data_IF_917445256987
#
_entry.id   IF_917445256987
#
_cell.length_a   1.000
_cell.length_b   1.000
_cell.length_c   1.000
_cell.angle_alpha   90.00
_cell.angle_beta   90.00
_cell.angle_gamma   90.00
#
_symmetry.space_group_name_H-M   'P 1'
#
loop_
_entity.id
_entity.type
_entity.pdbx_description
1 polymer ?
#
# COMPACT_ATOMS: atom_id res chain seq x y z
N UNK A 1 -31.58 -86.04 -17.56
CA UNK A 1 -32.55 -85.60 -17.07
C UNK A 1 -34.00 -86.01 -18.57
N UNK A 2 -34.14 -86.94 -18.87
CA UNK A 2 -34.92 -87.66 -17.93
C UNK A 2 -36.27 -87.60 -17.73
N UNK A 3 -36.99 -87.83 -18.88
CA UNK A 3 -38.55 -86.83 -18.83
C UNK A 3 -39.03 -88.71 -19.80
N UNK A 4 -39.66 -89.62 -19.68
CA UNK A 4 -40.40 -90.44 -20.21
C UNK A 4 -41.97 -89.60 -20.85
N UNK A 5 -42.21 -90.54 -22.06
CA UNK A 5 -43.75 -91.12 -22.22
C UNK A 5 -43.89 -91.68 -23.55
N UNK A 6 -43.87 -92.81 -23.17
CA UNK A 6 -44.40 -94.13 -24.29
C UNK A 6 -45.88 -93.78 -25.11
N UNK A 7 -45.49 -94.24 -26.07
CA UNK A 7 -47.01 -95.34 -26.36
C UNK A 7 -46.93 -95.63 -28.00
N UNK A 8 -46.31 -96.75 -28.65
CA UNK A 8 -46.54 -97.62 -29.58
C UNK A 8 -47.99 -97.63 -30.51
N UNK A 9 -48.22 -97.46 -31.79
CA UNK A 9 -48.92 -98.23 -32.41
C UNK A 9 -48.94 -97.64 -34.06
N UNK A 10 -48.88 -98.83 -34.59
CA UNK A 10 -49.24 -98.92 -35.77
C UNK A 10 -49.10 -97.96 -36.95
N UNK A 11 -48.65 -98.50 -38.32
CA UNK A 11 -48.80 -99.19 -39.00
C UNK A 11 -50.18 -98.76 -40.10
N UNK A 12 -49.94 -98.23 -41.15
CA UNK A 12 -50.26 -98.86 -42.33
C UNK A 12 -50.62 -97.98 -43.20
N UNK A 13 -49.78 -97.71 -44.67
CA UNK A 13 -50.43 -97.11 -45.72
C UNK A 13 -51.86 -96.59 -45.90
N UNK A 14 -50.80 -95.24 -46.04
CA UNK A 14 -51.90 -94.39 -47.12
C UNK A 14 -50.78 -93.61 -47.33
N UNK A 15 -49.12 -94.23 -48.20
CA UNK A 15 -48.19 -93.86 -49.40
C UNK A 15 -49.15 -93.09 -50.33
N UNK A 16 -48.92 -91.95 -50.90
CA UNK A 16 -49.94 -91.53 -52.02
C UNK A 16 -50.80 -90.42 -51.40
N UNK A 17 -50.64 -89.33 -51.98
CA UNK A 17 -51.76 -87.88 -52.18
C UNK A 17 -52.17 -87.47 -51.32
N UNK A 18 -51.06 -87.03 -50.06
CA UNK A 18 -50.69 -85.24 -49.84
C UNK A 18 -49.41 -85.42 -49.38
N UNK A 19 -48.50 -83.93 -49.33
CA UNK A 19 -47.07 -83.48 -49.66
C UNK A 19 -46.61 -84.05 -50.60
N UNK A 20 -47.23 -84.09 -51.96
CA UNK A 20 -46.77 -83.83 -52.68
C UNK A 20 -46.45 -82.60 -53.02
N UNK A 21 -46.74 -81.35 -52.64
CA UNK A 21 -46.88 -80.35 -51.87
C UNK A 21 -45.13 -80.06 -51.31
N UNK A 22 -45.10 -81.24 -50.63
CA UNK A 22 -43.33 -80.96 -50.19
C UNK A 22 -42.47 -81.18 -50.86
N UNK A 23 -42.83 -82.24 -51.72
CA UNK A 23 -41.95 -83.35 -52.59
C UNK A 23 -41.57 -82.13 -53.51
N UNK A 24 -42.69 -81.21 -53.96
CA UNK A 24 -42.27 -80.25 -55.40
C UNK A 24 -41.79 -79.12 -54.62
N UNK A 25 -42.14 -78.85 -53.64
CA UNK A 25 -41.25 -77.58 -52.85
C UNK A 25 -39.75 -78.31 -52.46
N UNK A 26 -39.50 -78.90 -52.12
CA UNK A 26 -37.56 -79.52 -51.79
C UNK A 26 -37.25 -79.27 -53.10
N UNK A 27 -38.12 -80.54 -54.08
CA UNK A 27 -36.74 -80.24 -55.28
C UNK A 27 -36.95 -78.81 -55.78
N UNK A 28 -37.70 -77.94 -55.83
CA UNK A 28 -37.68 -76.66 -56.38
C UNK A 28 -36.55 -75.73 -55.32
N UNK A 29 -36.54 -76.05 -54.02
CA UNK A 29 -35.64 -74.76 -53.10
C UNK A 29 -34.51 -75.96 -53.59
N UNK A 30 -33.87 -77.49 -53.22
CA UNK A 30 -33.38 -78.00 -53.84
C UNK A 30 -32.69 -77.34 -55.29
N UNK A 31 -33.39 -77.83 -56.46
CA UNK A 31 -32.74 -77.13 -57.52
C UNK A 31 -32.28 -75.55 -57.57
N UNK A 32 -33.05 -74.70 -56.45
CA UNK A 32 -32.86 -73.81 -56.75
C UNK A 32 -31.25 -72.95 -55.93
N UNK A 33 -31.18 -73.94 -55.14
CA UNK A 33 -29.91 -73.84 -53.65
C UNK A 33 -29.00 -74.61 -54.52
N UNK A 34 -29.03 -75.80 -55.31
CA UNK A 34 -27.91 -76.61 -56.17
C UNK A 34 -27.73 -75.21 -57.20
N UNK A 35 -28.21 -74.81 -57.96
CA UNK A 35 -28.34 -73.20 -58.94
C UNK A 35 -27.42 -72.18 -58.03
N UNK A 36 -27.75 -72.07 -57.19
CA UNK A 36 -27.25 -70.82 -56.19
C UNK A 36 -25.71 -71.28 -56.26
N UNK A 37 -25.35 -72.80 -55.62
CA UNK A 37 -23.70 -73.25 -55.10
C UNK A 37 -23.01 -73.17 -56.62
N UNK A 38 -23.75 -73.90 -57.88
CA UNK A 38 -23.05 -73.78 -59.11
C UNK A 38 -22.72 -72.37 -59.95
N UNK A 39 -23.59 -70.97 -59.41
CA UNK A 39 -23.20 -69.77 -59.73
C UNK A 39 -21.81 -69.15 -58.78
N UNK A 40 -22.05 -69.56 -57.76
CA UNK A 40 -21.33 -68.88 -56.71
C UNK A 40 -19.80 -69.60 -56.61
N UNK A 41 -19.70 -70.69 -56.84
CA UNK A 41 -18.35 -71.71 -57.31
C UNK A 41 -17.90 -71.02 -58.95
N UNK A 42 -18.82 -70.84 -59.75
CA UNK A 42 -18.24 -70.17 -60.86
C UNK A 42 -18.01 -68.59 -60.95
N UNK A 43 -18.38 -68.14 -59.79
CA UNK A 43 -18.16 -66.73 -59.31
C UNK A 43 -16.88 -66.82 -58.46
N UNK A 44 -16.33 -67.78 -57.80
CA UNK A 44 -14.85 -68.05 -56.71
C UNK A 44 -14.09 -68.44 -57.71
N UNK A 45 -14.36 -69.57 -58.76
CA UNK A 45 -13.44 -69.90 -59.72
C UNK A 45 -12.57 -68.21 -60.25
N UNK A 46 -13.87 -67.80 -61.00
CA UNK A 46 -13.75 -66.12 -61.80
C UNK A 46 -12.56 -65.24 -60.61
N UNK A 47 -13.09 -64.85 -59.84
CA UNK A 47 -12.24 -64.52 -58.55
C UNK A 47 -11.12 -64.81 -58.28
N UNK A 48 -10.50 -65.92 -58.49
CA UNK A 48 -9.38 -66.48 -57.88
C UNK A 48 -8.46 -66.29 -59.39
N UNK A 49 -8.92 -66.49 -60.60
CA UNK A 49 -8.06 -66.75 -61.86
C UNK A 49 -8.21 -64.90 -62.00
N UNK A 50 -8.64 -64.24 -61.29
CA UNK A 50 -8.57 -62.72 -61.61
C UNK A 50 -7.33 -62.31 -60.20
N UNK A 51 -7.79 -62.67 -59.09
CA UNK A 51 -6.45 -62.40 -58.71
C UNK A 51 -5.28 -63.08 -58.49
N UNK A 52 -5.50 -64.06 -59.54
CA UNK A 52 -3.82 -64.33 -60.01
C UNK A 52 -3.03 -63.57 -61.08
N UNK A 53 -4.10 -63.25 -62.25
CA UNK A 53 -3.42 -62.50 -63.27
C UNK A 53 -3.48 -60.94 -62.62
N UNK A 54 -3.64 -60.65 -61.99
CA UNK A 54 -3.63 -59.43 -61.00
C UNK A 54 -2.11 -59.48 -60.21
N UNK A 55 -1.93 -61.20 -59.49
CA UNK A 55 -0.63 -61.26 -59.16
C UNK A 55 0.34 -61.77 -59.85
N UNK A 56 0.13 -61.89 -61.25
CA UNK A 56 1.00 -62.26 -62.45
C UNK A 56 1.18 -60.57 -62.93
N UNK A 57 0.56 -59.60 -62.96
CA UNK A 57 0.32 -58.49 -63.57
C UNK A 57 1.33 -57.83 -62.30
N UNK A 58 0.88 -57.47 -61.20
CA UNK A 58 2.03 -56.78 -60.24
C UNK A 58 3.32 -57.26 -60.11
N UNK A 59 3.50 -59.16 -60.19
CA UNK A 59 4.99 -59.57 -60.38
C UNK A 59 5.59 -59.11 -61.43
N UNK A 60 5.71 -58.81 -62.37
CA UNK A 60 6.20 -58.11 -64.27
C UNK A 60 5.94 -57.12 -63.73
N UNK A 61 5.15 -56.17 -63.25
CA UNK A 61 5.99 -54.89 -62.70
C UNK A 61 6.83 -54.63 -61.63
N UNK A 62 6.62 -55.40 -60.58
CA UNK A 62 7.74 -55.29 -59.52
C UNK A 62 8.95 -55.62 -60.49
N UNK A 63 8.82 -56.69 -60.83
CA UNK A 63 10.24 -57.08 -61.59
C UNK A 63 10.62 -56.06 -62.57
N UNK A 64 9.99 -55.55 -63.53
CA UNK A 64 10.52 -54.48 -64.33
C UNK A 64 11.04 -53.01 -63.90
N UNK A 65 10.38 -52.78 -62.56
CA UNK A 65 10.97 -51.90 -61.27
C UNK A 65 12.36 -52.45 -60.92
N UNK A 66 12.62 -53.36 -60.68
CA UNK A 66 13.62 -54.00 -60.13
C UNK A 66 14.60 -53.50 -61.16
N UNK A 67 14.63 -54.40 -62.40
CA UNK A 67 15.63 -54.34 -63.34
C UNK A 67 15.85 -52.80 -63.90
N UNK A 68 14.73 -51.93 -63.93
CA UNK A 68 15.04 -50.58 -64.40
C UNK A 68 16.03 -50.32 -63.00
N UNK A 69 15.57 -50.11 -61.47
CA UNK A 69 16.98 -49.84 -60.70
C UNK A 69 18.03 -50.76 -61.00
N UNK A 70 17.96 -51.83 -60.83
CA UNK A 70 19.13 -52.51 -61.41
C UNK A 70 20.42 -51.91 -62.70
N UNK A 71 19.62 -51.45 -63.38
CA UNK A 71 20.28 -50.93 -64.44
C UNK A 71 21.19 -49.22 -64.70
N UNK A 72 20.18 -48.86 -63.62
CA UNK A 72 20.46 -47.26 -63.21
C UNK A 72 22.12 -47.14 -62.24
N UNK A 73 21.63 -48.45 -60.71
CA UNK A 73 23.07 -48.57 -60.37
C UNK A 73 23.68 -48.99 -60.84
N UNK A 74 23.90 -49.87 -62.17
CA UNK A 74 24.95 -50.08 -63.05
C UNK A 74 25.20 -49.02 -63.24
N UNK A 75 24.32 -47.84 -64.07
CA UNK A 75 24.89 -47.00 -64.81
C UNK A 75 25.95 -45.88 -63.64
N UNK A 76 25.54 -45.96 -62.84
CA UNK A 76 26.42 -45.29 -61.40
C UNK A 76 27.49 -45.55 -60.94
N UNK A 77 27.63 -47.47 -60.94
CA UNK A 77 28.63 -47.93 -60.68
C UNK A 77 29.98 -47.66 -61.58
N UNK A 78 29.45 -47.59 -63.23
CA UNK A 78 30.15 -47.64 -64.57
C UNK A 78 30.97 -45.96 -64.45
N UNK A 79 30.09 -45.08 -64.54
CA UNK A 79 30.69 -43.27 -63.81
C UNK A 79 31.45 -42.93 -62.70
N UNK A 80 30.67 -44.11 -61.57
CA UNK A 80 32.07 -43.86 -60.27
C UNK A 80 33.75 -44.77 -60.83
N UNK A 81 33.89 -46.11 -61.59
CA UNK A 81 34.65 -46.37 -61.94
C UNK A 81 35.46 -45.41 -63.25
N UNK A 82 34.70 -44.63 -64.16
CA UNK A 82 35.21 -43.53 -64.65
C UNK A 82 35.55 -42.64 -64.21
N UNK A 83 34.92 -42.29 -63.42
CA UNK A 83 35.44 -41.12 -62.10
C UNK A 83 36.52 -41.47 -61.58
N UNK A 84 37.05 -42.70 -60.64
CA UNK A 84 38.08 -43.02 -60.48
C UNK A 84 39.16 -43.02 -61.12
N UNK A 85 38.83 -43.55 -62.08
CA UNK A 85 40.57 -43.72 -63.49
C UNK A 85 40.48 -42.20 -63.61
N UNK A 86 39.15 -40.94 -64.26
CA UNK A 86 39.95 -40.32 -64.62
C UNK A 86 40.37 -38.71 -63.64
N UNK A 87 39.70 -39.26 -62.27
CA UNK A 87 40.24 -38.67 -60.99
C UNK A 87 41.68 -38.70 -61.05
N UNK A 88 42.24 -40.08 -60.82
CA UNK A 88 43.75 -40.77 -60.58
C UNK A 88 44.42 -39.68 -61.69
N UNK A 89 43.70 -39.91 -62.50
CA UNK A 89 44.94 -38.94 -63.99
C UNK A 89 44.88 -37.92 -63.64
N UNK A 90 43.79 -36.76 -63.52
CA UNK A 90 43.65 -35.38 -62.78
C UNK A 90 44.84 -35.26 -61.93
N UNK A 91 44.88 -36.22 -60.86
CA UNK A 91 45.51 -35.85 -59.75
C UNK A 91 46.71 -35.66 -59.94
N UNK A 92 46.99 -36.89 -60.58
CA UNK A 92 48.60 -37.00 -61.45
C UNK A 92 49.28 -36.29 -61.85
N UNK A 93 48.38 -35.56 -62.71
CA UNK A 93 48.50 -34.62 -63.82
C UNK A 93 49.04 -33.07 -63.21
N UNK A 94 48.11 -33.07 -61.86
CA UNK A 94 47.75 -31.96 -60.93
C UNK A 94 49.50 -32.20 -59.78
N UNK A 95 49.44 -33.31 -59.60
CA UNK A 95 51.18 -33.74 -58.56
C UNK A 95 52.18 -33.29 -59.60
N UNK A 96 52.14 -33.83 -61.04
CA UNK A 96 53.12 -33.82 -62.09
C UNK A 96 53.95 -31.99 -61.72
N UNK A 97 52.40 -30.73 -61.80
CA UNK A 97 52.85 -29.78 -61.99
C UNK A 97 53.53 -29.03 -60.67
N UNK A 98 53.85 -29.97 -59.59
CA UNK A 98 54.33 -29.25 -58.44
C UNK A 98 56.33 -29.01 -58.95
N UNK A 99 56.55 -30.15 -59.96
CA UNK A 99 57.96 -30.59 -60.30
C UNK A 99 58.42 -29.86 -61.63
N UNK A 100 57.42 -30.03 -62.35
CA UNK A 100 57.97 -30.51 -64.15
C UNK A 100 57.53 -28.18 -64.65
N UNK A 101 58.23 -28.37 -65.77
CA UNK A 101 58.30 -26.98 -66.47
C UNK A 101 56.88 -26.08 -66.28
N UNK A 102 55.93 -26.63 -66.60
CA UNK A 102 54.56 -26.28 -67.02
C UNK A 102 54.20 -25.52 -65.56
N UNK A 103 54.53 -26.27 -64.55
CA UNK A 103 54.37 -25.95 -62.90
C UNK A 103 55.46 -24.53 -62.49
N UNK A 104 56.39 -24.39 -62.85
CA UNK A 104 57.00 -23.29 -63.37
C UNK A 104 56.69 -21.95 -63.70
N UNK A 105 55.93 -22.66 -65.02
CA UNK A 105 55.10 -21.23 -65.69
C UNK A 105 53.55 -20.92 -64.99
N UNK A 106 53.14 -21.81 -64.43
CA UNK A 106 51.62 -21.56 -63.26
C UNK A 106 52.59 -20.54 -61.97
N UNK A 107 53.52 -20.96 -61.48
CA UNK A 107 54.03 -20.17 -60.77
C UNK A 107 54.93 -18.88 -60.48
N UNK A 108 54.79 -18.22 -62.01
CA UNK A 108 55.23 -17.29 -62.28
C UNK A 108 53.90 -16.43 -62.58
N UNK A 109 52.83 -16.52 -62.95
CA UNK A 109 51.24 -16.31 -63.32
C UNK A 109 50.75 -16.10 -61.64
N UNK A 110 50.77 -14.87 -61.22
CA UNK A 110 49.71 -15.06 -60.26
C UNK A 110 48.39 -15.06 -60.37
N UNK A 111 47.85 -14.84 -61.32
CA UNK A 111 46.52 -15.64 -60.90
C UNK A 111 45.99 -16.89 -61.66
N UNK A 112 47.05 -17.47 -62.40
CA UNK A 112 47.06 -19.04 -62.73
C UNK A 112 47.00 -19.92 -61.06
N UNK A 113 48.45 -19.00 -60.35
CA UNK A 113 48.97 -19.57 -59.12
C UNK A 113 47.97 -19.64 -58.21
N UNK A 114 47.28 -18.64 -58.06
CA UNK A 114 46.31 -18.31 -56.97
C UNK A 114 45.01 -19.56 -57.24
N UNK A 115 44.61 -19.31 -58.59
CA UNK A 115 43.55 -20.28 -59.04
C UNK A 115 44.30 -22.20 -58.60
N UNK A 116 44.98 -21.86 -59.26
CA UNK A 116 46.18 -23.51 -58.46
C UNK A 116 46.01 -23.87 -57.16
N UNK A 117 46.27 -23.00 -56.39
CA UNK A 117 46.04 -22.92 -54.55
C UNK A 117 44.66 -23.19 -54.62
N UNK A 118 43.67 -22.73 -54.77
CA UNK A 118 42.45 -22.84 -54.68
C UNK A 118 41.65 -24.40 -55.06
N UNK A 119 42.13 -25.07 -55.87
CA UNK A 119 42.01 -26.52 -56.55
C UNK A 119 42.81 -27.38 -55.86
N UNK A 120 43.85 -27.04 -55.61
CA UNK A 120 44.40 -28.08 -54.31
C UNK A 120 43.79 -28.09 -52.93
N UNK A 121 43.33 -27.34 -52.40
CA UNK A 121 43.06 -26.61 -51.34
C UNK A 121 41.83 -27.52 -51.35
N UNK A 122 40.81 -27.67 -52.62
CA UNK A 122 39.47 -28.01 -52.73
C UNK A 122 39.56 -29.03 -53.67
N UNK A 123 39.94 -30.23 -53.39
CA UNK A 123 40.16 -31.84 -54.65
C UNK A 123 38.86 -31.86 -54.84
N UNK A 124 38.77 -32.59 -56.48
CA UNK A 124 37.25 -32.43 -56.56
C UNK A 124 36.38 -34.02 -56.55
N UNK A 125 37.26 -34.63 -56.22
CA UNK A 125 36.72 -36.11 -55.62
C UNK A 125 38.12 -36.84 -54.93
N UNK A 126 37.57 -36.86 -53.93
CA UNK A 126 38.30 -37.29 -53.34
C UNK A 126 39.00 -38.90 -53.39
N UNK A 127 40.12 -39.62 -53.38
CA UNK A 127 40.17 -40.90 -53.50
C UNK A 127 39.27 -42.32 -52.15
N UNK A 128 39.37 -41.55 -51.06
CA UNK A 128 38.09 -42.21 -50.21
C UNK A 128 36.69 -41.73 -50.42
N UNK A 129 36.29 -41.07 -51.49
CA UNK A 129 34.91 -40.40 -51.44
C UNK A 129 34.33 -41.34 -52.28
N UNK A 130 35.25 -41.95 -53.21
CA UNK A 130 34.74 -42.41 -54.25
C UNK A 130 34.94 -43.70 -53.97
N UNK A 131 36.00 -44.38 -53.16
CA UNK A 131 35.88 -45.55 -53.14
C UNK A 131 34.57 -46.37 -51.94
N UNK A 132 33.68 -45.19 -51.42
CA UNK A 132 33.27 -45.15 -50.29
C UNK A 132 31.53 -45.14 -51.23
N UNK A 133 31.34 -44.06 -52.26
CA UNK A 133 30.43 -44.55 -52.92
C UNK A 133 30.72 -45.55 -53.61
N UNK A 134 31.43 -46.14 -54.11
CA UNK A 134 31.62 -47.44 -55.36
C UNK A 134 31.28 -48.45 -54.28
N UNK A 135 31.24 -48.56 -53.62
CA UNK A 135 31.07 -49.82 -52.34
C UNK A 135 29.75 -49.74 -51.86
N UNK A 136 28.96 -49.02 -51.77
CA UNK A 136 27.53 -47.96 -51.80
C UNK A 136 26.77 -48.69 -52.50
N UNK A 137 27.24 -48.43 -54.15
CA UNK A 137 26.43 -48.88 -56.02
C UNK A 137 26.72 -49.98 -55.84
N UNK A 138 27.47 -50.95 -55.28
CA UNK A 138 28.13 -52.17 -55.75
C UNK A 138 27.34 -53.31 -54.27
N UNK A 139 27.36 -52.61 -53.44
CA UNK A 139 26.15 -53.03 -52.17
C UNK A 139 24.97 -53.56 -52.73
N UNK A 140 24.03 -52.63 -53.30
CA UNK A 140 23.05 -52.12 -53.65
C UNK A 140 23.04 -53.11 -55.08
N UNK A 141 23.88 -53.69 -56.02
CA UNK A 141 23.78 -54.21 -57.10
C UNK A 141 23.59 -55.60 -56.10
N UNK A 142 24.74 -55.91 -55.57
CA UNK A 142 24.34 -57.23 -55.19
C UNK A 142 23.57 -57.72 -54.17
N UNK A 143 22.35 -56.72 -53.97
CA UNK A 143 20.98 -57.01 -53.02
C UNK A 143 19.90 -56.96 -54.46
N UNK A 144 20.39 -56.59 -55.50
CA UNK A 144 19.44 -56.50 -56.78
C UNK A 144 19.88 -57.74 -57.40
N UNK A 145 21.05 -57.96 -57.31
CA UNK A 145 21.36 -59.68 -58.24
C UNK A 145 21.04 -60.71 -57.64
N UNK A 146 20.65 -60.58 -55.78
CA UNK A 146 20.00 -61.42 -55.11
C UNK A 146 18.56 -61.81 -54.95
N UNK A 147 17.98 -60.77 -55.23
CA UNK A 147 16.32 -60.49 -55.17
C UNK A 147 16.40 -61.20 -56.61
N UNK A 148 16.79 -60.76 -57.85
CA UNK A 148 16.13 -61.11 -59.37
C UNK A 148 16.49 -62.74 -58.90
N UNK A 149 17.43 -63.32 -58.48
CA UNK A 149 17.62 -65.03 -58.25
C UNK A 149 16.65 -65.63 -57.45
N UNK A 150 16.58 -64.95 -56.34
CA UNK A 150 15.29 -65.63 -55.48
C UNK A 150 13.96 -65.93 -55.58
N UNK A 151 13.18 -65.50 -56.72
CA UNK A 151 11.89 -65.65 -57.23
C UNK A 151 10.96 -64.62 -55.94
N UNK A 152 11.79 -63.79 -55.24
CA UNK A 152 10.80 -63.64 -54.09
C UNK A 152 10.12 -62.39 -54.68
N UNK A 153 8.70 -62.55 -54.90
CA UNK A 153 7.80 -61.49 -55.49
C UNK A 153 7.21 -60.57 -54.90
N UNK A 154 7.81 -60.26 -53.19
CA UNK A 154 8.03 -59.61 -52.61
C UNK A 154 8.75 -58.11 -52.47
N UNK A 155 9.76 -58.09 -52.91
CA UNK A 155 11.14 -57.34 -53.43
C UNK A 155 10.68 -56.12 -54.54
N UNK A 156 10.35 -55.03 -53.25
CA UNK A 156 10.51 -53.79 -54.26
C UNK A 156 11.41 -52.55 -53.52
N UNK A 157 12.15 -52.08 -54.71
CA UNK A 157 13.14 -50.90 -53.75
C UNK A 157 12.37 -50.10 -53.35
N UNK A 158 13.09 -49.86 -52.28
CA UNK A 158 12.47 -48.26 -51.32
C UNK A 158 12.54 -47.08 -52.13
N UNK A 159 12.10 -46.16 -51.68
CA UNK A 159 12.20 -44.85 -52.29
C UNK A 159 13.71 -44.16 -51.98
N UNK A 160 14.17 -44.55 -51.01
CA UNK A 160 15.38 -44.24 -50.10
C UNK A 160 16.69 -44.95 -51.43
N UNK A 161 16.22 -46.23 -51.42
CA UNK A 161 17.27 -46.92 -52.31
C UNK A 161 17.33 -46.36 -54.11
N UNK A 162 16.24 -46.40 -54.36
CA UNK A 162 16.33 -45.35 -55.45
C UNK A 162 16.46 -43.96 -55.96
N UNK A 163 16.79 -43.30 -54.46
CA UNK A 163 17.32 -41.99 -54.85
C UNK A 163 18.29 -42.22 -54.11
N UNK A 164 19.37 -42.81 -53.28
CA UNK A 164 20.67 -42.91 -53.26
C UNK A 164 21.56 -43.64 -54.70
N UNK A 165 20.83 -44.30 -55.57
CA UNK A 165 21.41 -44.81 -56.78
C UNK A 165 21.31 -43.35 -57.68
N UNK A 166 20.32 -42.74 -57.99
CA UNK A 166 20.23 -41.42 -58.59
C UNK A 166 21.12 -40.18 -57.78
N UNK A 167 21.75 -40.63 -56.62
CA UNK A 167 22.64 -39.78 -55.56
C UNK A 167 23.86 -40.03 -56.24
N UNK A 168 24.09 -40.98 -56.13
CA UNK A 168 25.42 -41.57 -57.11
C UNK A 168 26.11 -41.06 -58.41
N UNK A 169 24.70 -41.73 -59.40
CA UNK A 169 24.99 -41.14 -60.21
C UNK A 169 25.05 -39.74 -60.84
N UNK A 170 24.54 -38.70 -60.56
CA UNK A 170 24.39 -37.30 -60.96
C UNK A 170 25.49 -36.53 -59.61
N UNK A 171 25.78 -37.38 -58.98
CA UNK A 171 27.52 -36.88 -58.04
C UNK A 171 28.15 -37.20 -59.02
N UNK A 172 28.20 -38.55 -59.60
CA UNK A 172 29.40 -38.83 -60.64
C UNK A 172 29.53 -38.12 -61.61
N UNK A 173 28.34 -37.80 -61.92
CA UNK A 173 28.34 -36.86 -63.60
C UNK A 173 29.28 -35.06 -63.68
N UNK A 174 28.97 -34.63 -62.22
CA UNK A 174 28.91 -33.44 -61.80
C UNK A 174 30.64 -33.16 -61.81
N UNK A 175 30.97 -34.34 -60.75
CA UNK A 175 32.80 -34.49 -60.63
C UNK A 175 33.56 -34.96 -61.33
N UNK A 176 32.69 -35.51 -62.70
CA UNK A 176 33.30 -36.04 -64.05
C UNK A 176 33.21 -34.38 -65.16
N UNK A 177 32.28 -33.85 -65.02
CA UNK A 177 32.20 -32.34 -65.68
C UNK A 177 33.34 -31.71 -65.26
N UNK A 178 33.54 -31.38 -63.72
CA UNK A 178 34.05 -30.77 -62.86
C UNK A 178 35.92 -30.80 -63.23
N UNK A 179 36.33 -32.32 -63.73
CA UNK A 179 37.36 -33.20 -64.16
C UNK A 179 38.02 -32.03 -65.42
N UNK A 180 36.10 -32.30 -66.49
CA UNK A 180 36.73 -31.58 -67.68
C UNK A 180 37.48 -29.90 -67.58
N UNK A 181 36.52 -29.25 -66.71
CA UNK A 181 36.99 -28.36 -66.72
C UNK A 181 37.76 -27.80 -66.33
N UNK A 182 38.24 -28.00 -64.91
CA UNK A 182 39.89 -28.22 -64.98
C UNK A 182 40.40 -28.71 -65.56
N UNK A 183 40.46 -29.60 -66.62
CA UNK A 183 42.10 -29.74 -67.33
C UNK A 183 41.71 -28.75 -68.29
N UNK A 184 40.64 -28.58 -68.86
CA UNK A 184 40.70 -27.22 -69.70
C UNK A 184 41.29 -26.21 -69.25
N UNK A 185 40.79 -25.66 -67.83
CA UNK A 185 41.70 -24.55 -67.08
C UNK A 185 43.11 -24.71 -67.32
N UNK A 186 43.68 -25.94 -66.65
CA UNK A 186 45.29 -26.04 -66.88
C UNK A 186 45.68 -25.98 -68.41
N UNK A 187 44.97 -26.27 -68.84
CA UNK A 187 45.50 -25.96 -70.66
C UNK A 187 45.52 -24.58 -71.05
N UNK A 188 44.40 -23.88 -70.50
CA UNK A 188 43.94 -22.35 -70.90
C UNK A 188 44.99 -21.45 -69.81
N UNK A 189 45.26 -22.00 -68.97
CA UNK A 189 46.61 -21.61 -68.03
C UNK A 189 47.66 -21.82 -68.48
N UNK A 190 48.34 -22.83 -68.96
CA UNK A 190 49.84 -22.66 -70.03
C UNK A 190 49.70 -22.06 -71.11
N UNK A 191 48.74 -22.32 -71.59
CA UNK A 191 48.69 -21.38 -72.96
C UNK A 191 49.13 -19.71 -72.45
N UNK A 192 48.24 -18.81 -72.30
CA UNK A 192 48.68 -17.71 -71.43
C UNK A 192 50.06 -17.82 -70.51
N UNK A 193 50.05 -18.61 -69.51
CA UNK A 193 51.33 -18.55 -69.04
C UNK A 193 52.80 -18.07 -69.71
N UNK A 194 53.61 -17.04 -69.45
CA UNK A 194 54.88 -16.49 -70.11
C UNK A 194 55.24 -17.86 -70.34
N UNK A 195 56.44 -17.85 -71.45
CA UNK A 195 57.11 -18.79 -72.23
C UNK A 195 58.63 -18.27 -70.91
N UNK A 196 59.05 -19.80 -70.31
CA UNK A 196 60.47 -19.55 -69.50
C UNK A 196 61.87 -19.03 -70.27
N UNK A 197 62.24 -18.59 -69.83
CA UNK A 197 63.57 -17.93 -70.75
C UNK A 197 64.86 -18.30 -70.38
N UNK A 198 64.79 -18.94 -69.02
CA UNK A 198 64.74 -20.03 -68.75
C UNK A 198 64.75 -20.97 -67.32
N UNK A 199 64.24 -22.35 -68.33
CA UNK A 199 63.61 -23.36 -67.13
C UNK A 199 64.10 -23.89 -66.29
N UNK A 200 65.57 -23.42 -66.23
CA UNK A 200 66.75 -24.37 -65.15
C UNK A 200 66.51 -23.36 -63.97
N UNK A 201 66.56 -21.85 -64.28
CA UNK A 201 66.89 -21.39 -63.14
C UNK A 201 65.18 -20.56 -62.42
N UNK A 202 64.20 -20.78 -63.12
CA UNK A 202 62.90 -20.92 -62.84
C UNK A 202 62.62 -21.66 -61.83
N UNK A 203 62.08 -21.36 -60.56
CA UNK A 203 61.46 -22.18 -59.19
C UNK A 203 60.26 -23.22 -59.63
N UNK A 204 60.64 -23.99 -59.05
CA UNK A 204 59.40 -25.01 -58.87
C UNK A 204 58.06 -24.10 -58.49
N UNK A 205 57.13 -25.08 -58.89
CA UNK A 205 55.58 -24.61 -58.33
C UNK A 205 55.51 -24.78 -57.01
N UNK A 206 55.76 -25.93 -56.33
CA UNK A 206 55.99 -26.65 -55.49
C UNK A 206 56.80 -25.14 -53.99
N UNK A 207 58.04 -25.21 -54.94
CA UNK A 207 58.87 -23.66 -53.86
C UNK A 207 58.43 -22.23 -53.75
N UNK A 208 57.71 -22.25 -55.32
CA UNK A 208 56.68 -20.73 -54.60
C UNK A 208 55.45 -21.11 -54.01
N UNK A 209 54.91 -22.04 -53.62
CA UNK A 209 53.94 -22.22 -52.93
C UNK A 209 54.37 -22.22 -51.66
N UNK A 210 55.97 -23.01 -51.60
CA UNK A 210 56.06 -22.95 -49.79
C UNK A 210 56.41 -21.43 -49.48
N UNK A 211 57.38 -20.88 -50.22
CA UNK A 211 57.59 -19.26 -49.74
C UNK A 211 56.42 -18.01 -50.01
N UNK A 212 55.08 -18.36 -50.60
CA UNK A 212 54.03 -18.08 -50.13
C UNK A 212 53.42 -18.29 -48.98
N UNK A 213 53.33 -19.47 -48.62
CA UNK A 213 52.73 -19.89 -47.24
C UNK A 213 53.73 -19.39 -46.36
N UNK A 214 55.12 -18.94 -46.49
CA UNK A 214 55.88 -18.48 -45.45
C UNK A 214 54.91 -16.94 -45.28
N UNK A 215 55.09 -16.24 -46.14
CA UNK A 215 54.50 -14.80 -46.41
C UNK A 215 53.24 -14.86 -45.31
N UNK A 216 52.39 -15.55 -46.25
CA UNK A 216 50.96 -15.99 -45.19
C UNK A 216 51.31 -16.06 -43.70
N UNK A 217 52.06 -16.96 -43.23
CA UNK A 217 52.50 -17.06 -42.14
C UNK A 217 52.81 -15.83 -41.40
N UNK A 218 53.69 -14.98 -41.73
CA UNK A 218 54.80 -13.80 -41.88
C UNK A 218 53.17 -12.74 -41.49
N UNK A 219 52.42 -12.69 -42.32
CA UNK A 219 51.40 -12.08 -42.73
C UNK A 219 50.73 -11.87 -41.46
N UNK A 220 49.96 -13.35 -41.17
CA UNK A 220 48.91 -13.46 -39.94
C UNK A 220 49.61 -13.07 -38.62
N UNK A 221 51.12 -13.38 -38.38
CA UNK A 221 51.77 -12.89 -37.49
C UNK A 221 52.20 -11.17 -36.81
N UNK A 222 52.27 -10.57 -38.17
CA UNK A 222 52.48 -9.09 -38.27
C UNK A 222 51.03 -8.97 -37.51
N UNK A 223 49.62 -9.31 -38.43
CA UNK A 223 48.45 -9.15 -37.78
C UNK A 223 48.23 -9.22 -36.52
N UNK A 224 48.19 -10.48 -36.08
CA UNK A 224 48.51 -10.77 -34.41
C UNK A 224 49.08 -9.76 -34.06
N UNK A 225 50.18 -9.35 -33.77
CA UNK A 225 51.33 -8.46 -33.19
C UNK A 225 50.75 -7.28 -33.00
N UNK A 226 50.17 -6.78 -34.38
CA UNK A 226 49.30 -5.37 -34.75
C UNK A 226 47.88 -5.45 -33.42
N UNK A 227 47.41 -6.34 -33.70
CA UNK A 227 45.92 -6.82 -33.09
C UNK A 227 46.28 -7.14 -31.65
N UNK A 228 46.81 -7.59 -31.00
CA UNK A 228 47.45 -7.51 -29.53
C UNK A 228 48.18 -6.26 -29.12
N UNK A 229 49.03 -5.53 -29.51
CA UNK A 229 49.15 -3.83 -29.45
C UNK A 229 48.24 -3.00 -29.67
N UNK A 230 47.16 -2.91 -30.39
CA UNK A 230 45.90 -2.36 -30.48
C UNK A 230 45.07 -2.27 -29.02
N UNK A 231 44.72 -4.02 -28.83
CA UNK A 231 44.25 -4.42 -27.82
C UNK A 231 44.46 -3.63 -26.38
N UNK A 232 45.98 -3.91 -26.00
CA UNK A 232 46.87 -3.56 -24.91
C UNK A 232 46.40 -1.96 -25.09
N UNK A 233 46.43 -0.84 -26.20
CA UNK A 233 46.26 0.21 -26.07
C UNK A 233 45.00 0.74 -25.48
N UNK A 234 44.11 0.20 -26.10
CA UNK A 234 42.87 0.44 -25.79
C UNK A 234 42.52 -0.03 -24.05
N UNK A 235 42.61 -1.14 -23.93
CA UNK A 235 42.41 -1.77 -22.55
C UNK A 235 43.17 -0.54 -21.57
N UNK A 236 44.68 -0.04 -21.52
CA UNK A 236 45.25 0.94 -21.01
C UNK A 236 44.03 2.39 -20.85
N UNK A 237 43.50 2.79 -21.84
CA UNK A 237 42.74 3.97 -22.18
C UNK A 237 41.84 3.12 -21.11
N UNK A 238 40.86 2.53 -21.01
CA UNK A 238 40.08 1.77 -20.30
C UNK A 238 40.41 2.02 -19.03
N UNK A 239 41.58 1.55 -18.76
CA UNK A 239 41.89 1.28 -17.08
C UNK A 239 41.63 2.93 -16.38
N UNK A 240 42.84 3.76 -17.19
CA UNK A 240 43.04 5.02 -16.90
C UNK A 240 41.44 5.82 -16.89
N UNK A 241 40.47 6.05 -17.78
CA UNK A 241 39.57 6.17 -17.43
C UNK A 241 38.69 5.85 -16.28
N UNK A 242 38.34 4.20 -16.02
CA UNK A 242 37.94 3.44 -15.13
C UNK A 242 38.54 4.40 -13.26
N UNK A 243 39.97 4.40 -13.44
CA UNK A 243 40.45 4.92 -12.07
C UNK A 243 40.11 6.48 -12.06
N UNK A 244 39.97 7.06 -13.33
CA UNK A 244 39.86 8.84 -13.37
C UNK A 244 38.04 8.49 -12.17
N UNK A 245 37.40 7.80 -13.08
CA UNK A 245 36.11 7.48 -12.42
C UNK A 245 35.82 7.19 -10.90
N UNK A 246 36.70 6.27 -10.55
CA UNK A 246 36.75 5.80 -9.39
C UNK A 246 37.40 6.73 -8.50
N UNK A 247 38.11 7.82 -8.85
CA UNK A 247 38.75 8.47 -8.20
C UNK A 247 37.45 9.67 -7.82
N UNK A 248 36.56 9.87 -9.33
CA UNK A 248 35.55 11.27 -8.99
C UNK A 248 34.60 10.43 -7.90
N UNK A 249 34.32 9.12 -7.65
CA UNK A 249 33.28 8.78 -7.20
C UNK A 249 33.82 8.37 -5.69
N UNK A 250 34.96 8.66 -5.21
CA UNK A 250 35.30 8.72 -4.14
C UNK A 250 35.18 10.12 -3.59
N UNK A 251 35.88 10.91 -4.26
CA UNK A 251 35.73 12.84 -4.22
C UNK A 251 34.03 12.94 -4.07
N UNK A 252 33.14 11.79 -4.68
CA UNK A 252 31.40 12.63 -4.09
C UNK A 252 30.85 11.87 -3.25
N UNK A 253 31.62 10.78 -2.81
CA UNK A 253 31.36 10.28 -1.79
C UNK A 253 31.98 10.93 -0.24
N UNK A 254 32.98 11.86 -0.18
CA UNK A 254 33.84 12.51 0.54
C UNK A 254 32.99 13.70 0.69
N UNK A 255 32.68 14.42 -0.35
CA UNK A 255 31.44 15.35 -0.54
C UNK A 255 29.89 15.48 0.21
N UNK A 256 29.72 13.98 0.08
CA UNK A 256 28.46 13.64 0.77
C UNK A 256 28.20 13.50 2.45
N UNK A 257 29.42 13.06 2.46
CA UNK A 257 29.82 12.81 4.12
C UNK A 257 30.04 14.20 4.88
N UNK A 258 30.59 15.21 3.89
CA UNK A 258 30.55 16.69 4.60
C UNK A 258 29.06 17.17 4.75
N UNK A 259 28.56 17.20 2.89
CA UNK A 259 27.14 17.46 3.48
C UNK A 259 26.74 16.96 4.62
N UNK A 260 26.32 16.08 4.72
CA UNK A 260 24.95 15.15 5.80
C UNK A 260 26.26 16.07 7.75
N UNK A 261 27.46 15.39 7.51
CA UNK A 261 28.30 16.36 9.12
C UNK A 261 27.52 17.71 8.98
N UNK A 262 27.46 18.81 7.79
CA UNK A 262 26.89 20.32 7.91
C UNK A 262 25.45 20.27 8.28
N UNK A 263 24.83 18.89 7.18
CA UNK A 263 23.18 19.10 7.67
C UNK A 263 22.80 18.87 9.42
N UNK A 264 23.38 17.81 9.81
CA UNK A 264 23.16 17.08 11.18
C UNK A 264 23.92 18.58 12.26
N UNK A 265 24.60 19.61 11.70
CA UNK A 265 25.34 20.56 12.91
C UNK A 265 24.21 21.27 12.41
N UNK A 266 23.64 21.60 11.21
CA UNK A 266 22.67 23.32 11.32
C UNK A 266 21.55 22.25 11.95
N UNK A 267 21.24 20.80 11.86
CA UNK A 267 20.14 20.34 13.04
C UNK A 267 19.96 20.66 14.51
N UNK A 268 21.57 20.20 14.76
CA UNK A 268 21.68 20.89 15.85
C UNK A 268 21.36 22.30 16.55
N UNK A 269 21.64 23.25 15.56
CA UNK A 269 21.70 24.28 16.16
C UNK A 269 20.23 25.11 15.98
N UNK A 270 19.36 24.59 14.75
CA UNK A 270 18.12 24.78 14.91
C UNK A 270 17.16 24.73 16.05
N UNK A 271 17.48 23.15 16.88
CA UNK A 271 16.95 22.65 18.00
C UNK A 271 17.76 23.33 19.24
N UNK A 272 18.96 23.87 19.21
CA UNK A 272 19.08 24.78 20.34
C UNK A 272 18.07 25.94 19.95
N UNK A 273 18.55 26.76 19.24
CA UNK A 273 17.43 28.11 19.02
C UNK A 273 16.29 27.94 19.30
N UNK A 274 15.29 26.72 18.60
CA UNK A 274 13.83 26.14 19.20
C UNK A 274 13.76 26.15 20.70
N UNK A 275 14.63 25.45 21.06
CA UNK A 275 14.38 25.11 22.55
C UNK A 275 14.92 26.93 23.44
N UNK A 276 15.65 27.31 23.33
CA UNK A 276 16.12 28.93 23.74
C UNK A 276 14.92 29.71 23.75
N UNK A 277 13.94 29.70 22.26
CA UNK A 277 12.62 30.03 22.24
C UNK A 277 11.85 29.71 23.21
N UNK A 278 11.34 29.10 22.68
CA UNK A 278 10.62 27.95 24.10
C UNK A 278 11.15 28.16 25.39
N UNK A 279 12.16 28.58 25.78
CA UNK A 279 12.44 29.23 27.12
C UNK A 279 12.05 30.93 27.17
N UNK A 280 12.07 31.61 26.25
CA UNK A 280 11.82 33.25 26.53
C UNK A 280 10.57 32.65 26.72
N UNK A 281 9.46 31.95 25.63
CA UNK A 281 8.21 32.10 25.74
C UNK A 281 7.43 31.29 27.27
N UNK A 282 8.06 30.62 28.03
CA UNK A 282 7.70 30.53 28.81
C UNK A 282 8.15 31.23 29.93
N UNK A 283 9.39 31.72 30.06
CA UNK A 283 9.18 32.70 30.87
C UNK A 283 8.76 33.79 30.68
N UNK A 284 8.01 34.58 29.01
CA UNK A 284 7.40 35.65 29.11
C UNK A 284 5.82 35.04 29.65
N UNK A 285 5.71 33.96 29.44
CA UNK A 285 4.22 33.31 30.53
C UNK A 285 4.63 33.79 31.73
N UNK A 286 4.98 33.07 32.32
CA UNK A 286 5.48 33.34 33.79
C UNK A 286 5.18 34.69 34.57
N UNK A 287 5.97 35.42 33.78
CA UNK A 287 6.09 37.23 34.10
C UNK A 287 4.55 37.50 33.63
N UNK A 288 4.27 37.31 32.72
CA UNK A 288 2.75 37.51 32.36
C UNK A 288 1.57 37.21 33.53
N UNK A 289 1.92 35.87 33.85
CA UNK A 289 0.91 35.04 35.00
C UNK A 289 1.34 36.16 36.75
N UNK A 290 2.44 36.46 36.17
CA UNK A 290 2.80 37.54 37.69
C UNK A 290 2.23 38.60 37.76
N UNK A 291 2.13 39.41 36.84
CA UNK A 291 1.56 40.90 36.45
C UNK A 291 0.15 40.29 36.91
N UNK A 292 -0.90 39.85 36.32
CA UNK A 292 -1.78 39.37 36.19
C UNK A 292 -2.49 39.16 37.86
N UNK A 293 -1.71 38.36 38.28
CA UNK A 293 -1.73 38.30 39.62
C UNK A 293 -1.65 39.02 40.56
N UNK A 294 -0.62 40.20 40.30
CA UNK A 294 -0.42 41.32 40.85
C UNK A 294 -1.28 42.64 40.80
N UNK A 295 -1.82 42.15 39.53
CA UNK A 295 -2.90 43.10 38.99
C UNK A 295 -4.27 42.90 39.69
N UNK A 296 -4.75 41.72 39.96
CA UNK A 296 -5.86 40.89 40.77
C UNK A 296 -5.89 41.47 42.25
N UNK A 297 -4.66 41.33 42.40
CA UNK A 297 -4.13 41.77 44.29
C UNK A 297 -4.13 43.51 44.53
N UNK A 298 -4.10 43.94 43.86
CA UNK A 298 -3.99 45.47 43.62
C UNK A 298 -5.50 45.77 43.57
N UNK A 299 -6.42 44.93 42.71
CA UNK A 299 -8.09 45.35 42.59
C UNK A 299 -8.43 44.75 43.64
N UNK A 300 -7.99 43.77 44.08
CA UNK A 300 -8.84 43.16 45.88
C UNK A 300 -8.69 44.49 46.85
N UNK A 301 -7.24 44.91 47.00
CA UNK A 301 -6.79 45.86 47.95
C UNK A 301 -7.37 47.34 47.57
N UNK A 302 -7.77 47.72 46.26
CA UNK A 302 -9.03 48.82 46.05
C UNK A 302 -10.38 48.81 46.46
N UNK A 303 -10.63 47.28 46.37
CA UNK A 303 -12.10 47.04 46.47
C UNK A 303 -12.22 47.45 48.33
N UNK A 304 -11.40 46.15 48.79
CA UNK A 304 -11.33 46.58 50.43
C UNK A 304 -11.42 47.93 50.91
N UNK A 305 -10.19 48.74 50.30
CA UNK A 305 -10.68 50.41 50.50
C UNK A 305 -11.83 50.86 50.34
N UNK A 306 -12.53 50.92 48.57
CA UNK A 306 -13.49 51.38 48.50
C UNK A 306 -14.77 51.02 49.69
N UNK A 307 -14.76 49.97 50.13
CA UNK A 307 -15.65 49.03 51.52
C UNK A 307 -15.33 49.77 52.84
N UNK A 308 -14.33 50.28 52.59
CA UNK A 308 -14.04 50.86 53.91
C UNK A 308 -14.38 52.38 54.21
N UNK A 309 -13.96 53.07 52.97
CA UNK A 309 -14.67 54.34 52.76
C UNK A 309 -16.17 54.30 52.78
N UNK A 310 -17.01 53.53 52.25
CA UNK A 310 -18.32 53.16 51.96
C UNK A 310 -19.06 52.91 53.49
N UNK A 311 -18.26 52.17 54.18
CA UNK A 311 -18.36 51.76 55.84
C UNK A 311 -18.30 53.26 56.50
N UNK A 312 -17.16 53.80 56.42
CA UNK A 312 -17.10 55.01 57.36
C UNK A 312 -18.14 56.26 56.67
N UNK A 313 -18.82 56.44 55.77
CA UNK A 313 -19.75 57.12 54.98
C UNK A 313 -21.12 56.76 56.01
N UNK A 314 -21.55 55.42 56.02
CA UNK A 314 -22.69 55.22 56.80
C UNK A 314 -22.63 55.40 58.14
N UNK A 315 -21.72 55.50 59.04
CA UNK A 315 -21.49 55.45 60.14
C UNK A 315 -21.66 56.96 60.50
N UNK A 316 -20.71 57.68 59.90
CA UNK A 316 -21.29 59.21 60.04
C UNK A 316 -22.49 59.94 59.61
N UNK A 317 -23.19 59.39 58.78
CA UNK A 317 -24.69 59.29 58.66
C UNK A 317 -25.56 59.70 59.90
N UNK A 318 -25.38 58.18 59.95
CA UNK A 318 -26.27 57.80 61.49
C UNK A 318 -26.39 58.37 62.77
N UNK A 319 -24.90 58.75 62.81
CA UNK A 319 -24.67 59.64 64.11
C UNK A 319 -25.06 61.32 63.71
N UNK A 320 -25.94 61.84 62.44
CA UNK A 320 -26.32 63.13 62.73
C UNK A 320 -27.84 62.79 62.79
N UNK A 321 -28.24 61.86 62.24
CA UNK A 321 -29.86 61.61 62.45
C UNK A 321 -29.83 61.66 64.24
N UNK A 322 -28.98 60.92 64.70
CA UNK A 322 -29.47 61.17 66.10
C UNK A 322 -29.12 62.07 67.01
N UNK A 323 -28.40 63.10 66.32
CA UNK A 323 -28.26 64.57 67.15
C UNK A 323 -29.55 65.65 66.55
N UNK A 324 -30.04 65.07 65.52
CA UNK A 324 -31.25 65.54 64.91
C UNK A 324 -32.61 65.61 65.92
N UNK A 325 -32.55 64.01 66.35
CA UNK A 325 -33.52 63.45 67.10
C UNK A 325 -33.56 64.27 68.10
N UNK A 326 -33.12 64.66 69.23
CA UNK A 326 -32.25 64.57 69.98
C UNK A 326 -32.64 66.67 70.49
N UNK A 327 -33.16 67.19 69.08
CA UNK A 327 -33.13 68.36 69.21
C UNK A 327 -34.35 68.71 68.91
N UNK A 328 -34.91 68.02 68.21
CA UNK A 328 -36.64 68.12 68.10
C UNK A 328 -37.40 67.63 69.51
N UNK A 329 -36.48 66.49 70.07
CA UNK A 329 -36.94 66.35 71.46
C UNK A 329 -36.71 67.64 72.34
N UNK A 330 -35.89 68.30 72.68
CA UNK A 330 -35.73 68.77 73.31
C UNK A 330 -37.20 70.57 73.16
N UNK A 331 -37.31 70.52 71.53
CA UNK A 331 -38.19 71.33 71.38
C UNK A 331 -39.51 71.22 72.06
N UNK A 332 -39.81 69.68 71.73
CA UNK A 332 -40.85 69.39 72.23
C UNK A 332 -41.39 69.36 73.93
N UNK A 333 -40.34 69.06 74.38
CA UNK A 333 -40.36 69.51 75.98
C UNK A 333 -40.89 71.07 76.28
N UNK A 334 -40.24 72.01 75.71
CA UNK A 334 -40.40 73.15 75.42
C UNK A 334 -42.29 73.62 75.46
N UNK A 335 -42.81 72.62 75.01
CA UNK A 335 -44.26 73.40 74.32
C UNK A 335 -45.23 73.30 75.44
N UNK A 336 -45.83 74.91 75.67
CA UNK A 336 -46.99 74.80 76.91
C UNK A 336 -48.12 73.86 76.81
N UNK A 337 -48.37 73.16 75.64
CA UNK A 337 -49.25 71.97 75.94
C UNK A 337 -48.65 70.91 77.19
N UNK A 338 -47.50 70.64 76.25
CA UNK A 338 -46.64 69.51 76.86
C UNK A 338 -46.46 69.35 78.80
N UNK A 339 -46.09 70.64 79.08
CA UNK A 339 -45.90 71.42 80.68
C UNK A 339 -47.44 71.46 81.02
N UNK A 340 -48.10 71.91 80.31
CA UNK A 340 -49.56 71.85 81.08
C UNK A 340 -49.64 70.38 81.70
N UNK A 341 -49.73 69.81 80.91
CA UNK A 341 -50.04 68.16 80.48
C UNK A 341 -49.24 67.52 81.82
N UNK A 342 -48.17 67.44 81.71
CA UNK A 342 -47.21 67.06 82.79
C UNK A 342 -46.79 67.70 83.94
N UNK A 343 -47.88 68.70 84.07
CA UNK A 343 -47.47 69.49 85.05
C UNK A 343 -47.15 69.45 86.46
N UNK A 344 -47.93 67.92 87.30
CA UNK A 344 -48.02 67.55 88.37
C UNK A 344 -47.20 66.24 89.01
N UNK A 345 -46.26 66.27 87.71
CA UNK A 345 -44.93 65.47 87.40
C UNK A 345 -43.98 66.40 87.68
N UNK A 346 -43.97 67.53 86.74
CA UNK A 346 -42.23 68.81 86.61
C UNK A 346 -42.34 69.54 87.80
N UNK A 347 -43.65 69.66 88.10
CA UNK A 347 -43.67 70.21 89.50
C UNK A 347 -42.75 70.34 90.57
N UNK A 348 -42.00 70.69 91.51
CA UNK A 348 -41.37 70.29 92.84
C UNK A 348 -42.36 70.52 93.94
N UNK A 349 -42.06 69.24 94.28
CA UNK A 349 -42.80 68.55 95.71
C UNK A 349 -42.19 67.65 96.35
N UNK A 350 -42.84 67.19 97.62
CA UNK A 350 -42.25 66.35 98.45
C UNK A 350 -42.72 65.02 98.17
N UNK A 351 -43.70 64.82 97.38
CA UNK A 351 -44.25 63.55 97.40
C UNK A 351 -43.17 62.70 96.07
N UNK A 352 -42.49 61.31 96.50
CA UNK A 352 -42.00 60.60 95.43
C UNK A 352 -42.84 59.36 94.78
N UNK A 353 -43.44 58.59 93.78
CA UNK A 353 -43.75 57.70 94.05
C UNK A 353 -43.08 56.10 94.07
N UNK A 354 -43.70 55.29 94.74
CA UNK A 354 -42.93 53.93 95.20
C UNK A 354 -41.86 54.15 96.18
N UNK A 355 -42.21 55.09 97.26
CA UNK A 355 -41.58 54.78 98.35
C UNK A 355 -42.74 54.23 99.63
N UNK A 356 -42.09 53.97 100.66
CA UNK A 356 -42.95 53.04 101.72
C UNK A 356 -43.77 54.45 102.62
N UNK A 357 -44.76 53.74 103.06
CA UNK A 357 -45.87 54.76 103.68
C UNK A 357 -44.68 55.92 104.48
N UNK A 358 -43.58 55.62 104.72
CA UNK A 358 -42.96 56.81 106.61
C UNK A 358 -42.01 57.02 105.25
N UNK A 359 -41.86 56.74 104.15
CA UNK A 359 -40.64 57.62 104.10
C UNK A 359 -41.44 58.57 102.76
N UNK A 360 -42.94 58.29 101.93
CA UNK A 360 -43.46 59.25 100.78
C UNK A 360 -43.08 60.49 101.04
N UNK A 361 -42.47 61.10 102.07
CA UNK A 361 -42.15 62.79 101.93
C UNK A 361 -40.89 62.85 101.88
N UNK A 362 -40.15 63.08 100.80
CA UNK A 362 -38.90 63.80 101.07
C UNK A 362 -38.70 64.90 101.65
N UNK A 363 -37.38 64.93 102.06
CA UNK A 363 -37.24 66.64 103.14
C UNK A 363 -36.83 67.40 102.03
N UNK A 364 -36.28 67.53 100.76
CA UNK A 364 -36.31 67.95 99.87
C UNK A 364 -37.17 68.38 98.58
N UNK A 365 -37.93 69.37 98.11
CA UNK A 365 -38.56 69.65 96.80
C UNK A 365 -38.00 69.41 96.02
N UNK A 366 -38.90 68.17 95.23
CA UNK A 366 -38.09 67.96 93.93
C UNK A 366 -39.04 67.26 92.77
N UNK A 367 -38.72 67.74 91.65
CA UNK A 367 -39.71 67.49 90.52
C UNK A 367 -39.72 65.28 90.89
N UNK A 368 -40.81 65.04 89.64
CA UNK A 368 -41.18 62.85 90.18
C UNK A 368 -39.84 63.27 89.58
N UNK A 369 -39.36 61.97 89.67
CA UNK A 369 -37.85 61.08 89.34
C UNK A 369 -38.69 60.07 88.06
N UNK A 370 -38.26 59.95 87.31
CA UNK A 370 -38.36 59.85 85.97
C UNK A 370 -38.32 57.80 86.08
N UNK A 371 -36.82 57.49 87.27
CA UNK A 371 -36.15 56.14 87.12
C UNK A 371 -37.27 56.39 88.79
N UNK A 372 -37.92 56.33 89.54
CA UNK A 372 -39.42 56.15 89.95
C UNK A 372 -41.09 56.42 89.45
N UNK A 373 -40.97 56.87 88.59
CA UNK A 373 -42.50 56.24 88.07
C UNK A 373 -41.92 55.51 87.10
N UNK A 374 -40.79 54.90 86.39
CA UNK A 374 -40.77 53.52 85.82
C UNK A 374 -41.37 52.22 86.94
N UNK A 375 -40.12 52.56 88.04
CA UNK A 375 -39.92 51.43 89.03
C UNK A 375 -41.01 51.57 89.70
N UNK A 376 -42.41 52.34 89.55
CA UNK A 376 -43.53 52.06 90.09
C UNK A 376 -44.41 51.38 89.42
N UNK A 377 -44.14 51.68 88.05
CA UNK A 377 -44.91 51.06 86.64
C UNK A 377 -45.63 52.10 86.10
N UNK A 378 -45.75 53.39 86.44
CA UNK A 378 -46.57 54.52 85.89
C UNK A 378 -46.14 54.70 84.57
N UNK A 379 -44.80 54.17 84.22
CA UNK A 379 -44.91 54.28 82.64
C UNK A 379 -44.64 53.19 81.53
N UNK A 380 -45.50 52.04 82.36
CA UNK A 380 -45.53 50.66 81.39
C UNK A 380 -46.95 51.15 80.39
N UNK A 381 -46.91 50.91 79.23
CA UNK A 381 -48.06 51.30 78.44
C UNK A 381 -49.33 50.11 78.46
N UNK A 382 -49.79 50.42 79.87
CA UNK A 382 -50.87 49.38 80.23
C UNK A 382 -51.91 49.92 80.98
N UNK A 383 -53.17 49.26 81.12
CA UNK A 383 -53.97 50.20 81.96
C UNK A 383 -53.83 50.03 83.03
N UNK A 384 -52.66 49.78 83.81
CA UNK A 384 -52.34 49.44 84.86
C UNK A 384 -51.77 50.36 85.23
N UNK A 385 -50.61 50.70 84.67
CA UNK A 385 -49.71 51.84 84.02
C UNK A 385 -50.27 53.25 84.67
N UNK A 386 -51.22 53.35 83.30
CA UNK A 386 -52.13 54.80 83.90
C UNK A 386 -52.95 55.08 85.02
N UNK A 387 -53.20 53.71 85.24
CA UNK A 387 -54.20 54.05 86.53
C UNK A 387 -52.76 54.29 87.82
N UNK A 388 -51.68 54.04 87.49
CA UNK A 388 -50.50 54.23 88.71
C UNK A 388 -50.33 55.90 88.00
N UNK A 389 -50.00 56.42 86.99
CA UNK A 389 -49.38 57.80 86.66
C UNK A 389 -50.72 58.35 87.22
N UNK A 390 -52.12 58.03 87.21
CA UNK A 390 -53.08 58.93 87.58
C UNK A 390 -53.13 59.05 88.92
N UNK A 391 -52.57 57.74 89.56
CA UNK A 391 -52.78 58.07 91.14
C UNK A 391 -51.61 58.87 91.56
N UNK A 392 -50.47 58.77 91.12
CA UNK A 392 -49.23 60.17 90.94
C UNK A 392 -49.83 61.72 91.10
N UNK A 393 -50.57 61.59 89.40
CA UNK A 393 -50.99 63.14 89.30
C UNK A 393 -52.08 63.68 90.09
N UNK A 394 -53.00 62.37 90.37
CA UNK A 394 -53.96 63.39 91.67
C UNK A 394 -53.67 63.49 93.07
N UNK A 395 -52.61 62.82 93.16
CA UNK A 395 -52.25 62.34 94.85
C UNK A 395 -53.08 62.45 96.14
N UNK A 396 -54.28 61.29 95.49
CA UNK A 396 -54.99 60.98 96.48
C UNK A 396 -55.36 60.03 97.38
N UNK A 397 -54.07 59.59 98.06
CA UNK A 397 -54.49 58.58 98.31
C UNK A 397 -55.16 58.48 99.72
N UNK A 398 -56.61 57.41 100.64
CA UNK A 398 -56.86 57.77 101.30
C UNK A 398 -57.69 58.86 101.99
N UNK A 399 -57.75 59.48 100.41
CA UNK A 399 -58.69 60.77 101.15
C UNK A 399 -58.07 62.19 101.71
N UNK A 400 -56.87 62.11 101.62
CA UNK A 400 -55.72 63.36 102.11
C UNK A 400 -54.71 63.36 101.36
N UNK A 401 -54.81 64.85 100.91
CA UNK A 401 -53.70 64.91 99.72
C UNK A 401 -52.21 64.93 100.68
N UNK A 402 -51.55 63.71 99.91
CA UNK A 402 -50.43 63.91 100.69
C UNK A 402 -48.97 65.10 100.33
N UNK A 403 -49.20 65.76 99.38
CA UNK A 403 -48.01 67.02 98.43
C UNK A 403 -49.52 67.80 98.52
N UNK A 404 -49.45 69.24 98.95
CA UNK A 404 -50.01 70.31 98.66
C UNK A 404 -49.74 71.55 98.15
N UNK A 405 -48.22 70.89 97.75
CA UNK A 405 -47.30 72.35 96.91
C UNK A 405 -47.78 71.75 95.42
N UNK A 406 -47.88 70.38 94.55
CA UNK A 406 -48.02 70.27 93.18
C UNK A 406 -49.24 71.03 92.52
N UNK A 407 -49.56 71.51 91.33
CA UNK A 407 -50.73 71.22 90.65
C UNK A 407 -51.44 69.93 90.58
N UNK A 408 -52.72 69.47 90.77
CA UNK A 408 -53.20 68.23 90.81
C UNK A 408 -54.37 68.05 88.82
N UNK A 409 -54.06 66.71 88.90
CA UNK A 409 -55.28 66.92 88.01
C UNK A 409 -56.25 66.79 88.85
N UNK A 410 -57.79 67.69 87.81
CA UNK A 410 -58.95 67.46 87.73
C UNK A 410 -59.59 66.04 87.87
N UNK A 411 -58.87 65.24 88.11
CA UNK A 411 -59.60 63.77 87.00
C UNK A 411 -59.77 63.07 88.50
N UNK A 412 -61.11 61.58 88.30
CA UNK A 412 -61.56 61.09 89.57
C UNK A 412 -59.94 60.30 89.74
N UNK A 413 -59.78 59.71 90.88
CA UNK A 413 -58.49 59.11 91.25
C UNK A 413 -58.61 57.74 90.58
N UNK A 414 -60.26 56.91 90.06
CA UNK A 414 -59.85 55.75 89.95
C UNK A 414 -60.46 55.60 87.74
N UNK A 415 -59.38 55.53 87.16
CA UNK A 415 -59.16 55.56 85.83
C UNK A 415 -60.78 55.21 85.24
N UNK A 416 -61.48 53.81 85.72
CA UNK A 416 -62.84 53.72 84.97
C UNK A 416 -63.83 54.54 85.74
N UNK A 417 -63.51 55.59 85.89
CA UNK A 417 -64.62 56.93 86.62
C UNK A 417 -64.69 58.38 85.66
N UNK A 418 -63.49 57.50 85.11
CA UNK A 418 -63.22 59.27 83.85
C UNK A 418 -63.92 59.23 83.27
N UNK A 419 -64.00 60.04 82.05
CA UNK A 419 -64.50 59.99 80.69
C UNK A 419 -63.41 59.33 80.06
N UNK A 420 -63.49 58.72 78.78
CA UNK A 420 -62.82 58.74 77.93
C UNK A 420 -61.74 59.65 77.48
N UNK A 421 -62.10 60.80 76.75
CA UNK A 421 -61.38 61.98 76.88
C UNK A 421 -60.30 62.29 77.57
N UNK A 422 -60.13 61.81 79.08
CA UNK A 422 -59.54 62.28 80.26
C UNK A 422 -58.76 60.95 80.26
N UNK A 423 -58.80 59.59 79.99
CA UNK A 423 -58.20 58.65 79.91
C UNK A 423 -57.25 59.11 78.92
N UNK A 424 -57.63 59.24 77.41
CA UNK A 424 -56.38 59.62 76.76
C UNK A 424 -55.59 60.61 76.52
N UNK A 425 -56.01 61.93 77.51
CA UNK A 425 -55.33 62.88 77.84
C UNK A 425 -54.10 62.03 78.85
N UNK A 426 -54.62 61.41 79.97
CA UNK A 426 -53.57 60.78 80.62
C UNK A 426 -52.25 59.87 79.79
N UNK A 427 -52.82 58.77 78.50
CA UNK A 427 -52.58 58.22 78.06
C UNK A 427 -51.30 59.06 77.27
N UNK A 428 -51.89 60.12 76.38
CA UNK A 428 -50.82 61.59 76.26
C UNK A 428 -49.68 61.69 77.09
N UNK A 429 -50.19 61.98 78.00
CA UNK A 429 -49.03 62.15 79.13
C UNK A 429 -48.53 60.75 79.44
N UNK A 430 -48.33 59.46 79.39
CA UNK A 430 -47.51 58.40 80.04
C UNK A 430 -47.15 58.20 78.62
N UNK A 431 -47.60 58.68 77.69
CA UNK A 431 -46.60 58.63 75.84
C UNK A 431 -45.49 59.43 76.07
N UNK A 432 -45.64 61.31 76.11
CA UNK A 432 -44.98 62.07 76.43
C UNK A 432 -43.80 61.44 77.60
N UNK A 433 -44.21 61.26 78.91
CA UNK A 433 -43.64 60.73 79.99
C UNK A 433 -41.82 59.64 79.28
N UNK A 434 -42.57 58.49 78.47
CA UNK A 434 -41.78 57.70 77.72
C UNK A 434 -40.73 57.68 76.66
N UNK A 435 -41.47 59.14 75.88
CA UNK A 435 -40.91 59.73 74.84
C UNK A 435 -39.42 60.55 75.47
N UNK A 436 -40.36 61.60 75.87
CA UNK A 436 -39.15 63.07 76.08
C UNK A 436 -38.49 62.82 77.80
N UNK A 437 -39.40 61.63 78.39
CA UNK A 437 -38.44 61.44 79.85
C UNK A 437 -36.96 61.84 80.16
N UNK A 438 -36.33 61.12 79.21
CA UNK A 438 -34.72 61.16 78.95
C UNK A 438 -34.07 62.20 79.15
N UNK A 439 -34.97 63.09 77.98
CA UNK A 439 -34.72 64.70 77.66
C UNK A 439 -34.73 65.54 78.54
N UNK A 440 -36.39 65.21 79.03
CA UNK A 440 -36.91 65.97 80.27
C UNK A 440 -35.68 65.92 81.29
N UNK A 441 -34.88 64.62 81.90
CA UNK A 441 -33.72 64.20 82.71
C UNK A 441 -32.97 65.03 82.70
N UNK A 442 -32.18 65.45 80.94
CA UNK A 442 -31.06 66.08 80.66
C UNK A 442 -31.58 67.42 80.91
N UNK A 443 -32.59 68.11 80.78
CA UNK A 443 -33.03 69.13 80.89
C UNK A 443 -33.56 69.83 82.21
N UNK A 444 -33.08 69.01 83.63
CA UNK A 444 -33.18 69.02 84.73
C UNK A 444 -35.17 69.54 85.23
N UNK A 445 -35.94 69.33 84.39
CA UNK A 445 -37.30 68.82 84.24
C UNK A 445 -37.78 67.96 84.98
N UNK A 446 -37.63 66.89 85.13
CA UNK A 446 -37.77 65.60 85.67
C UNK A 446 -36.58 65.51 86.44
N UNK A 447 -36.50 64.33 87.95
CA UNK A 447 -35.02 64.07 88.71
C UNK A 447 -35.11 62.95 87.84
N UNK A 448 -33.80 62.33 88.04
CA UNK A 448 -33.32 61.23 87.09
C UNK A 448 -33.74 59.79 88.01
#
# INVERSE_FOLDING_TARGET
>A
MSGEICVHRDRSKTIFTACTAVATLICYVGLAAAQDRSSELETEARERMLQERVRQIDAQRTRQLVEQFGASAEEANKLLVELESKGAAFQARFEGLLTNDDGKRIGQDPIAFRTFLRYRDDPIAPAGEIAARKKAVESLLSQIKAELTSQNVGFSPTDSQRRDAAEHDSWARQRLAQITVRNDWIDAALSRAPKLTDPKAAKSLESVIHAYEIEQQEFWDRARLKGEAAAKAESESILVEKARMAELENRLREAEVLIQKMKAEQEVELKRIAVESQQKLALAEIREKNLLAELDRAKQVAAAERRLEDAKAVAKSNQIDLEADKTLDRQRCEDPEVKRLLAPFLAQGKYQPGMNRDEMLTADTKAISLSRLRAFGALEPTSNGIQKLLEVATNKHLNRPMDTTRPRWGYKPRLRDNKPEAVDEIKKAQQLLIELGPTMVELGLLAP
#
